data_IF_661024939082
#
_entry.id   IF_661024939082
#
_cell.length_a   1.000
_cell.length_b   1.000
_cell.length_c   1.000
_cell.angle_alpha   90.00
_cell.angle_beta   90.00
_cell.angle_gamma   90.00
#
_symmetry.space_group_name_H-M   'P 1'
#
loop_
_entity.id
_entity.type
_entity.pdbx_description
1 polymer ?
#
# COMPACT_ATOMS: atom_id res chain seq x y z
N UNK A 1 57.48 -17.12 67.16
CA UNK A 1 56.52 -16.69 66.89
C UNK A 1 55.93 -15.58 65.90
N UNK A 2 55.46 -16.62 64.64
CA UNK A 2 55.15 -15.63 63.21
C UNK A 2 53.72 -15.55 63.23
N UNK A 3 53.25 -13.88 62.96
CA UNK A 3 52.26 -14.10 62.44
C UNK A 3 52.01 -13.67 61.34
N UNK A 4 51.04 -14.78 60.33
CA UNK A 4 50.47 -14.79 59.61
C UNK A 4 49.51 -13.41 59.19
N UNK A 5 49.89 -12.30 58.08
CA UNK A 5 48.69 -11.73 57.94
C UNK A 5 48.08 -12.26 56.48
N UNK A 6 46.84 -12.75 56.68
CA UNK A 6 45.98 -12.86 55.32
C UNK A 6 45.75 -11.73 54.75
N UNK A 7 45.69 -11.74 53.58
CA UNK A 7 45.38 -10.61 53.02
C UNK A 7 43.98 -11.26 51.92
N UNK A 8 42.86 -10.67 52.24
CA UNK A 8 41.23 -10.85 51.17
C UNK A 8 41.15 -10.35 50.42
N UNK A 9 41.71 -10.46 48.80
CA UNK A 9 41.58 -9.72 47.61
C UNK A 9 40.16 -9.84 47.59
N UNK A 10 39.22 -8.86 47.66
CA UNK A 10 37.65 -8.39 47.26
C UNK A 10 37.60 -8.24 45.81
N UNK A 11 37.71 -9.04 45.06
CA UNK A 11 37.39 -8.69 43.32
C UNK A 11 35.75 -8.36 43.68
N UNK A 12 35.95 -6.99 43.35
CA UNK A 12 34.48 -6.12 42.55
C UNK A 12 34.46 -6.46 41.45
N UNK A 13 33.48 -7.47 41.42
CA UNK A 13 32.97 -7.58 39.81
C UNK A 13 32.15 -6.62 39.61
N UNK A 14 32.91 -5.50 38.68
CA UNK A 14 31.78 -4.90 38.32
C UNK A 14 30.50 -5.48 37.05
N UNK A 15 29.42 -5.56 37.47
CA UNK A 15 28.21 -5.71 36.65
C UNK A 15 28.23 -4.38 35.94
N UNK A 16 28.78 -4.18 34.83
CA UNK A 16 28.24 -3.37 33.62
C UNK A 16 26.94 -3.88 32.98
N UNK A 17 26.12 -2.97 33.21
CA UNK A 17 24.87 -3.31 32.15
C UNK A 17 24.81 -3.39 31.03
N UNK A 18 24.61 -4.79 30.06
CA UNK A 18 25.07 -4.69 28.99
C UNK A 18 23.32 -4.01 28.82
N UNK A 19 23.07 -2.42 28.53
CA UNK A 19 21.94 -2.18 27.71
C UNK A 19 22.20 -2.35 26.20
N UNK A 20 21.72 -3.43 26.08
CA UNK A 20 21.31 -3.92 24.85
C UNK A 20 20.71 -2.39 23.85
N UNK A 21 21.29 -1.78 23.16
CA UNK A 21 21.07 -0.73 22.45
C UNK A 21 20.23 -1.47 21.14
N UNK A 22 18.75 -1.50 21.12
CA UNK A 22 18.04 -2.19 20.37
C UNK A 22 17.89 -0.63 19.05
N UNK A 23 19.59 -0.35 18.07
CA UNK A 23 19.09 -0.01 17.21
C UNK A 23 18.07 0.32 15.98
N UNK A 24 17.50 1.27 16.06
CA UNK A 24 16.45 1.65 15.60
C UNK A 24 16.69 1.44 14.05
N UNK A 25 16.17 0.65 13.13
CA UNK A 25 16.05 0.04 12.22
C UNK A 25 15.05 0.80 10.83
N UNK A 26 16.18 1.34 10.32
CA UNK A 26 14.69 1.92 9.16
C UNK A 26 14.95 1.11 7.92
N UNK A 27 14.04 0.47 7.36
CA UNK A 27 13.51 0.13 6.40
C UNK A 27 13.16 1.09 5.26
N UNK A 28 13.75 0.83 3.96
CA UNK A 28 13.18 1.51 2.28
C UNK A 28 12.70 1.00 1.68
N UNK A 29 11.40 1.56 1.17
CA UNK A 29 10.98 0.75 0.40
C UNK A 29 10.25 1.62 -0.86
N UNK A 30 10.44 0.85 -2.45
CA UNK A 30 9.90 2.12 -3.56
C UNK A 30 8.31 1.40 -3.72
N UNK A 31 6.96 2.25 -3.38
CA UNK A 31 5.49 1.82 -3.88
C UNK A 31 5.36 2.45 -4.91
N UNK A 32 4.34 1.65 -5.41
CA UNK A 32 4.03 2.57 -6.67
C UNK A 32 2.12 2.39 -6.76
N UNK A 33 1.32 3.79 -7.06
CA UNK A 33 -0.34 3.41 -7.18
C UNK A 33 -0.35 3.88 -8.66
N UNK A 34 -1.48 2.82 -8.50
CA UNK A 34 -2.00 3.14 -10.75
C UNK A 34 -3.38 2.59 -10.50
N UNK A 35 -4.56 3.42 -10.66
CA UNK A 35 -5.16 2.72 -10.99
C UNK A 35 -5.16 3.37 -12.63
N UNK A 36 -5.69 1.91 -13.26
CA UNK A 36 -5.27 1.25 -14.62
C UNK A 36 -6.49 1.76 -15.72
N UNK A 37 -7.68 2.23 -14.73
CA UNK A 37 -8.93 2.52 -15.78
C UNK A 37 -9.55 1.13 -16.28
N UNK A 38 -10.44 0.83 -15.64
CA UNK A 38 -11.03 -0.74 -16.31
C UNK A 38 -10.07 -1.88 -17.01
N UNK A 39 -9.45 -2.44 -16.53
CA UNK A 39 -8.04 -3.21 -17.08
C UNK A 39 -7.72 -2.76 -17.89
N UNK A 40 -6.63 -1.85 -17.80
CA UNK A 40 -6.04 -1.09 -19.08
C UNK A 40 -6.64 -0.61 -20.11
N UNK A 41 -8.44 -0.33 -20.22
CA UNK A 41 -8.80 0.47 -21.37
C UNK A 41 -8.03 1.34 -22.29
N UNK A 42 -7.52 2.57 -21.71
CA UNK A 42 -6.88 3.34 -22.67
C UNK A 42 -5.49 2.97 -23.46
N UNK A 43 -4.78 1.74 -22.95
CA UNK A 43 -3.64 0.86 -23.45
C UNK A 43 -4.28 0.15 -24.52
N UNK A 44 -5.62 -0.09 -24.88
CA UNK A 44 -6.44 -1.33 -25.62
C UNK A 44 -6.19 -2.63 -24.98
N UNK A 45 -6.60 -2.39 -23.49
CA UNK A 45 -6.40 -3.44 -22.58
C UNK A 45 -4.70 -4.51 -22.64
N UNK A 46 -3.79 -4.16 -23.13
CA UNK A 46 -2.49 -4.38 -23.38
C UNK A 46 -1.77 -4.15 -21.65
N UNK A 47 -0.81 -5.38 -21.60
CA UNK A 47 -0.33 -5.45 -19.98
C UNK A 47 1.02 -4.65 -20.37
N UNK A 48 1.83 -4.82 -21.65
CA UNK A 48 3.33 -4.22 -21.99
C UNK A 48 3.53 -2.80 -21.72
N UNK A 49 2.55 -2.14 -21.72
CA UNK A 49 3.28 -0.60 -21.65
C UNK A 49 3.29 -0.41 -20.20
N UNK A 50 2.27 -0.72 -19.58
CA UNK A 50 2.57 -0.72 -18.11
C UNK A 50 3.31 -1.56 -17.23
N UNK A 51 3.77 -2.96 -17.72
CA UNK A 51 5.24 -3.46 -17.35
C UNK A 51 6.34 -2.99 -17.63
N UNK A 52 6.28 -2.02 -18.64
CA UNK A 52 7.72 -1.51 -19.07
C UNK A 52 7.72 -0.09 -18.52
N UNK A 53 6.42 0.38 -18.05
CA UNK A 53 6.69 1.90 -16.72
C UNK A 53 6.97 0.73 -15.09
N UNK A 54 6.40 -0.06 -14.90
CA UNK A 54 7.33 -0.39 -13.73
C UNK A 54 8.30 -1.43 -13.84
N UNK A 55 8.80 -2.08 -14.60
CA UNK A 55 10.33 -2.11 -14.92
C UNK A 55 11.23 -0.77 -15.01
N UNK A 56 10.36 -0.11 -15.26
CA UNK A 56 11.63 1.17 -15.50
C UNK A 56 11.82 2.15 -14.00
N UNK A 57 10.54 2.02 -13.55
CA UNK A 57 10.32 2.51 -11.95
C UNK A 57 10.70 1.52 -11.21
N UNK A 58 11.17 0.52 -10.77
CA UNK A 58 11.28 -0.48 -10.51
C UNK A 58 11.08 -0.82 -8.92
N UNK A 59 9.50 -0.78 -8.73
CA UNK A 59 8.88 -0.53 -7.27
C UNK A 59 8.91 -1.89 -6.37
N UNK A 60 9.15 -2.15 -5.71
CA UNK A 60 9.03 -2.97 -4.16
C UNK A 60 7.33 -3.41 -4.53
N UNK A 61 6.74 -2.55 -4.37
CA UNK A 61 5.19 -2.97 -4.00
C UNK A 61 4.25 -2.05 -4.93
N UNK A 62 2.90 -2.46 -5.43
CA UNK A 62 2.38 -1.92 -6.29
C UNK A 62 0.79 -2.09 -5.79
N UNK A 63 0.19 -0.97 -5.90
CA UNK A 63 -0.96 -1.06 -5.59
C UNK A 63 -2.10 -0.86 -6.91
N UNK A 64 -2.78 -1.38 -7.45
CA UNK A 64 -3.80 -1.62 -8.48
C UNK A 64 -4.90 -1.29 -8.63
N UNK A 65 -5.65 -0.23 -8.99
CA UNK A 65 -7.05 -0.44 -8.88
C UNK A 65 -7.89 -0.43 -10.61
N UNK A 66 -9.30 -0.80 -10.61
CA UNK A 66 -9.65 -0.78 -11.53
C UNK A 66 -9.39 -1.96 -12.24
N UNK A 67 -8.84 -3.21 -11.79
CA UNK A 67 -8.43 -4.73 -12.33
C UNK A 67 -9.22 -5.42 -12.97
N UNK A 68 -9.63 -5.89 -13.95
CA UNK A 68 -10.22 -6.56 -14.59
C UNK A 68 -9.75 -8.06 -14.58
N UNK A 69 -10.26 -8.64 -13.92
CA UNK A 69 -10.24 -10.56 -14.55
C UNK A 69 -11.31 -11.18 -15.53
N UNK A 70 -10.53 -11.08 -16.62
CA UNK A 70 -11.35 -12.23 -18.15
C UNK A 70 -12.86 -11.51 -17.57
N UNK A 71 -13.10 -10.23 -18.25
CA UNK A 71 -14.38 -9.51 -18.25
C UNK A 71 -14.27 -9.73 -20.08
N UNK A 72 -15.29 -9.71 -20.39
CA UNK A 72 -15.75 -9.09 -21.89
C UNK A 72 -15.03 -7.78 -22.35
N UNK A 73 -15.11 -6.77 -21.52
CA UNK A 73 -14.33 -5.56 -21.90
C UNK A 73 -12.82 -5.36 -22.10
N UNK A 74 -12.04 -6.38 -21.59
CA UNK A 74 -10.78 -6.32 -21.28
C UNK A 74 -10.37 -7.88 -22.15
N UNK A 75 -11.22 -8.43 -22.95
CA UNK A 75 -11.16 -9.29 -23.83
C UNK A 75 -10.58 -10.74 -23.32
N UNK A 76 -11.28 -11.06 -22.38
CA UNK A 76 -10.94 -11.85 -21.38
C UNK A 76 -9.70 -12.73 -20.74
N UNK A 77 -8.84 -11.33 -20.98
CA UNK A 77 -7.70 -11.53 -20.44
C UNK A 77 -7.56 -12.02 -18.68
N UNK A 78 -6.03 -12.26 -18.12
CA UNK A 78 -5.87 -12.48 -16.93
C UNK A 78 -4.68 -11.42 -16.71
N UNK A 79 -5.27 -10.04 -17.05
CA UNK A 79 -3.98 -8.89 -17.29
C UNK A 79 -3.26 -9.00 -16.13
N UNK A 80 -3.58 -9.16 -15.62
CA UNK A 80 -2.89 -8.86 -13.88
C UNK A 80 -1.58 -10.07 -13.23
N UNK A 81 -1.55 -11.74 -14.30
CA UNK A 81 -0.92 -12.29 -14.24
C UNK A 81 0.26 -12.37 -15.46
N UNK A 82 -0.53 -11.30 -16.50
CA UNK A 82 0.30 -10.84 -17.48
C UNK A 82 1.67 -10.32 -17.25
N UNK A 83 0.81 -8.87 -16.35
CA UNK A 83 2.03 -7.70 -16.07
C UNK A 83 2.85 -8.58 -15.04
N UNK A 84 2.50 -9.78 -13.73
CA UNK A 84 2.90 -10.60 -13.08
C UNK A 84 4.30 -11.23 -13.96
N UNK A 85 3.89 -11.86 -14.75
CA UNK A 85 4.77 -12.49 -15.89
C UNK A 85 5.78 -11.79 -16.20
N UNK A 86 5.26 -10.38 -16.23
CA UNK A 86 6.41 -9.49 -17.45
C UNK A 86 7.36 -8.75 -16.63
N UNK A 87 6.70 -8.78 -15.03
CA UNK A 87 7.69 -7.95 -13.97
C UNK A 87 8.31 -9.00 -13.29
N UNK A 88 8.04 -10.11 -13.25
CA UNK A 88 8.75 -11.24 -12.02
C UNK A 88 8.10 -10.72 -10.86
N UNK A 89 6.82 -10.11 -10.76
CA UNK A 89 6.33 -9.74 -9.58
C UNK A 89 5.13 -10.83 -9.08
N UNK A 90 5.27 -10.89 -7.68
CA UNK A 90 4.38 -11.68 -6.50
C UNK A 90 2.59 -11.18 -6.82
N UNK A 91 1.53 -11.67 -7.53
CA UNK A 91 0.45 -10.96 -7.83
C UNK A 91 -0.76 -11.27 -6.46
N UNK A 92 -1.16 -10.57 -6.17
CA UNK A 92 -2.87 -10.61 -5.21
C UNK A 92 -3.76 -10.35 -5.53
N UNK A 93 -4.65 -11.20 -6.23
CA UNK A 93 -5.96 -10.22 -6.76
C UNK A 93 -7.29 -10.41 -5.75
N UNK A 94 -7.94 -9.17 -5.82
CA UNK A 94 -9.08 -8.31 -4.84
C UNK A 94 -10.27 -8.22 -5.40
N UNK A 95 -10.77 -9.34 -5.93
CA UNK A 95 -12.36 -9.36 -6.21
C UNK A 95 -12.90 -8.66 -5.83
N UNK A 96 -14.03 -7.68 -6.00
CA UNK A 96 -14.87 -7.11 -5.82
C UNK A 96 -16.31 -7.81 -6.15
N UNK A 97 -16.71 -7.61 -7.43
CA UNK A 97 -17.46 -8.12 -8.08
C UNK A 97 -17.53 -8.98 -9.21
N UNK A 98 -18.40 -9.86 -9.32
CA UNK A 98 -18.36 -10.49 -10.58
C UNK A 98 -19.14 -9.76 -11.86
N UNK A 99 -18.74 -9.45 -12.95
CA UNK A 99 -18.74 -8.41 -14.19
C UNK A 99 -18.40 -9.00 -15.18
N UNK A 100 -19.24 -8.87 -16.11
CA UNK A 100 -19.14 -9.26 -17.47
C UNK A 100 -18.50 -10.91 -18.03
N UNK A 101 -19.17 -11.67 -17.13
CA UNK A 101 -18.22 -13.30 -17.16
C UNK A 101 -17.12 -13.21 -16.70
N UNK A 102 -16.15 -12.37 -16.23
CA UNK A 102 -15.18 -12.12 -15.54
C UNK A 102 -15.38 -11.85 -13.98
N UNK A 103 -14.39 -11.07 -13.40
CA UNK A 103 -14.31 -10.39 -12.18
C UNK A 103 -13.84 -8.79 -12.44
N UNK A 104 -13.65 -8.07 -11.64
CA UNK A 104 -13.60 -7.15 -11.05
C UNK A 104 -13.25 -6.15 -9.66
N UNK A 105 -12.24 -5.74 -9.68
CA UNK A 105 -11.26 -5.42 -8.46
C UNK A 105 -10.48 -4.58 -8.36
N UNK A 106 -9.62 -4.88 -7.07
CA UNK A 106 -7.88 -4.28 -6.59
C UNK A 106 -7.18 -5.25 -7.08
N UNK A 107 -6.15 -4.51 -6.85
CA UNK A 107 -4.45 -5.80 -6.59
C UNK A 107 -3.63 -5.30 -6.02
N UNK A 108 -2.75 -6.47 -5.85
CA UNK A 108 -1.31 -5.74 -5.49
C UNK A 108 -0.35 -6.71 -6.37
N UNK A 109 0.71 -6.15 -6.26
CA UNK A 109 1.81 -6.85 -7.23
C UNK A 109 3.43 -6.87 -5.87
N UNK A 110 4.00 -7.87 -5.83
CA UNK A 110 4.74 -7.18 -5.19
C UNK A 110 6.40 -7.96 -5.67
N UNK A 111 7.42 -7.28 -5.35
CA UNK A 111 8.46 -7.77 -5.63
C UNK A 111 9.31 -9.41 -4.72
N UNK A 112 8.75 -9.20 -3.62
CA UNK A 112 8.87 -10.15 -2.61
C UNK A 112 8.03 -11.01 -2.57
N UNK A 113 7.71 -12.69 -2.04
CA UNK A 113 7.14 -13.19 -1.84
C UNK A 113 6.50 -12.65 -0.28
N UNK A 114 4.73 -12.65 -0.79
CA UNK A 114 4.34 -12.81 0.63
C UNK A 114 3.68 -14.05 1.35
N UNK A 115 3.68 -13.90 2.89
CA UNK A 115 3.03 -15.23 3.63
C UNK A 115 1.55 -15.19 3.88
N UNK A 116 1.03 -13.62 4.07
CA UNK A 116 -0.08 -13.70 4.38
C UNK A 116 -0.76 -12.68 3.10
N UNK A 117 -2.17 -12.83 3.16
CA UNK A 117 -2.70 -11.97 2.36
C UNK A 117 -4.61 -12.14 2.96
N UNK A 118 -5.11 -11.19 3.16
CA UNK A 118 -6.10 -11.14 3.48
C UNK A 118 -7.36 -9.74 2.35
N UNK A 119 -8.13 -9.94 2.52
CA UNK A 119 -9.59 -8.86 2.17
C UNK A 119 -10.73 -8.31 2.77
N UNK A 120 -11.30 -7.31 2.29
CA UNK A 120 -12.62 -7.08 2.85
C UNK A 120 -13.62 -6.39 2.14
N UNK A 121 -14.80 -6.68 1.82
CA UNK A 121 -15.78 -6.33 0.68
C UNK A 121 -16.75 -5.06 1.51
N UNK A 122 -16.84 -4.02 1.13
CA UNK A 122 -17.44 -3.15 1.90
C UNK A 122 -18.58 -2.90 0.88
N UNK A 123 -19.93 -3.43 1.07
CA UNK A 123 -21.27 -3.59 0.20
C UNK A 123 -22.61 -2.72 1.23
N UNK A 124 -23.01 -1.95 0.36
CA UNK A 124 -24.15 -0.61 0.74
C UNK A 124 -24.84 -0.51 -0.36
N UNK A 125 -26.34 -0.80 0.04
CA UNK A 125 -27.70 -0.67 -1.02
C UNK A 125 -27.53 0.77 -2.17
N UNK A 126 -26.48 1.70 -0.99
CA UNK A 126 -26.54 3.14 -1.95
C UNK A 126 -25.16 3.25 -2.53
N UNK A 127 -24.65 2.02 -3.09
CA UNK A 127 -23.25 2.03 -4.09
C UNK A 127 -23.44 1.54 -5.30
N UNK A 128 -22.87 2.00 -6.30
CA UNK A 128 -23.17 1.47 -7.53
C UNK A 128 -22.93 -0.07 -7.93
N UNK A 129 -21.35 -0.06 -6.97
CA UNK A 129 -21.20 -1.86 -7.16
C UNK A 129 -20.23 -1.78 -6.14
N UNK A 130 -20.28 -3.29 -5.19
CA UNK A 130 -19.06 -3.31 -4.63
C UNK A 130 -17.73 -2.80 -4.48
N UNK A 131 -17.08 -2.89 -3.10
CA UNK A 131 -15.55 -2.70 -3.30
C UNK A 131 -14.80 -3.17 -2.27
N UNK A 132 -13.57 -3.87 -2.58
CA UNK A 132 -12.72 -4.36 -2.52
C UNK A 132 -11.61 -3.69 -1.62
N UNK A 133 -10.85 -3.99 -0.55
CA UNK A 133 -9.61 -3.82 -0.19
C UNK A 133 -9.13 -5.11 0.15
N UNK A 134 -7.62 -5.28 -0.51
CA UNK A 134 -6.82 -6.47 -0.17
C UNK A 134 -5.72 -5.93 0.53
N UNK A 135 -5.04 -6.40 1.38
CA UNK A 135 -3.34 -6.60 1.94
C UNK A 135 -3.15 -7.71 1.91
N UNK A 136 -1.82 -7.49 1.97
CA UNK A 136 -0.33 -8.33 1.92
C UNK A 136 1.07 -8.07 3.01
N UNK A 137 1.29 -9.47 4.00
CA UNK A 137 2.14 -8.96 4.62
C UNK A 137 3.57 -9.43 4.02
N UNK A 138 4.32 -8.72 3.80
CA UNK A 138 5.13 -9.17 3.10
C UNK A 138 6.64 -8.51 4.18
N UNK A 139 7.84 -9.47 3.92
CA UNK A 139 9.04 -9.77 4.77
C UNK A 139 9.85 -8.96 3.93
N UNK A 140 10.56 -8.03 4.60
CA UNK A 140 11.55 -7.46 3.70
C UNK A 140 13.19 -7.67 3.97
N UNK A 141 13.95 -7.91 3.16
CA UNK A 141 15.29 -8.41 3.16
C UNK A 141 15.93 -8.47 4.53
N UNK A 142 15.48 -7.18 5.10
CA UNK A 142 16.04 -6.88 6.41
C UNK A 142 14.96 -7.71 8.05
N UNK A 143 14.75 -8.91 7.02
CA UNK A 143 13.63 -9.21 8.09
C UNK A 143 12.58 -8.32 8.96
N UNK A 144 12.31 -7.40 8.52
CA UNK A 144 10.62 -6.43 8.83
C UNK A 144 9.66 -7.08 8.21
N UNK A 145 9.22 -6.86 8.59
CA UNK A 145 7.67 -7.23 7.75
C UNK A 145 6.72 -5.94 7.83
N UNK A 146 6.14 -5.65 6.48
CA UNK A 146 5.34 -4.40 6.26
C UNK A 146 3.95 -4.90 5.82
N UNK A 147 2.55 -4.75 6.26
CA UNK A 147 1.48 -4.80 5.76
C UNK A 147 1.23 -3.90 5.03
N UNK A 148 0.79 -3.95 3.52
CA UNK A 148 0.45 -3.14 2.56
C UNK A 148 -0.69 -3.80 1.54
N UNK A 149 -1.42 -2.87 1.59
CA UNK A 149 -2.81 -2.41 1.18
C UNK A 149 -3.32 -2.09 -0.11
N UNK A 150 -4.25 -1.93 -1.04
CA UNK A 150 -4.74 -1.56 -1.84
C UNK A 150 -6.33 -1.16 -1.87
N UNK A 151 -6.84 0.25 -1.95
CA UNK A 151 -7.81 0.72 -1.82
C UNK A 151 -8.45 1.31 -2.89
N UNK A 152 -9.57 0.93 -2.71
CA UNK A 152 -10.34 1.98 -4.59
C UNK A 152 -11.93 2.36 -3.59
N UNK A 153 -11.92 3.37 -3.46
CA UNK A 153 -13.29 4.10 -2.13
C UNK A 153 -14.41 3.95 -2.76
N UNK A 154 -15.42 3.70 -2.23
CA UNK A 154 -16.58 4.22 -2.83
C UNK A 154 -16.96 5.88 -3.11
N UNK A 155 -17.37 6.21 -4.61
CA UNK A 155 -17.39 7.90 -4.98
C UNK A 155 -18.71 8.45 -5.20
N UNK A 156 -19.85 7.96 -4.34
CA UNK A 156 -21.32 8.34 -4.47
C UNK A 156 -21.07 9.49 -3.93
N UNK A 157 -20.90 9.21 -2.30
CA UNK A 157 -21.00 10.57 -1.00
C UNK A 157 -19.80 10.46 -0.17
N UNK A 158 -19.55 11.81 0.29
CA UNK A 158 -18.08 11.76 0.92
C UNK A 158 -18.39 10.59 2.60
N UNK A 159 -20.67 10.43 3.08
CA UNK A 159 -20.93 9.93 3.92
C UNK A 159 -20.49 8.16 3.66
N UNK A 160 -20.68 7.66 2.68
CA UNK A 160 -20.28 6.38 1.80
C UNK A 160 -18.73 6.42 1.82
N UNK A 161 -18.14 6.72 1.22
CA UNK A 161 -16.47 6.83 1.53
C UNK A 161 -16.07 6.37 3.36
N UNK A 162 -16.58 7.60 3.74
CA UNK A 162 -15.77 7.55 5.24
C UNK A 162 -16.95 5.94 5.92
N UNK A 163 -17.83 5.30 5.91
CA UNK A 163 -18.58 4.31 6.04
C UNK A 163 -17.76 3.13 5.36
N UNK A 164 -17.39 2.95 4.39
CA UNK A 164 -16.30 2.50 3.56
C UNK A 164 -15.26 1.91 4.34
N UNK A 165 -14.75 3.27 4.63
CA UNK A 165 -13.12 3.11 4.83
C UNK A 165 -13.05 2.89 6.64
N UNK A 166 -14.48 3.33 7.44
CA UNK A 166 -14.69 2.40 8.50
C UNK A 166 -14.55 0.85 8.30
N UNK A 167 -15.69 0.51 7.59
CA UNK A 167 -15.42 -0.65 7.39
C UNK A 167 -13.86 -1.70 7.23
N UNK A 168 -12.81 -0.92 6.50
CA UNK A 168 -11.60 -1.68 6.19
C UNK A 168 -10.84 -1.28 7.50
N UNK A 169 -10.73 0.14 7.99
CA UNK A 169 -10.39 -0.42 10.13
C UNK A 169 -10.65 -1.51 10.25
N UNK A 170 -11.79 -1.52 10.73
CA UNK A 170 -12.40 -2.68 11.47
C UNK A 170 -11.49 -3.56 11.24
N UNK A 171 -11.87 -4.60 9.70
CA UNK A 171 -11.19 -5.33 9.42
C UNK A 171 -9.85 -5.59 9.48
N UNK A 172 -9.17 -4.72 8.80
CA UNK A 172 -7.84 -4.24 8.63
C UNK A 172 -7.26 -4.26 10.20
N UNK A 173 -7.51 -3.73 11.46
CA UNK A 173 -7.18 -4.10 12.52
C UNK A 173 -7.99 -4.57 13.38
N UNK A 174 -8.21 -6.00 12.81
CA UNK A 174 -9.43 -6.77 13.89
C UNK A 174 -8.52 -7.87 14.41
N UNK A 175 -6.73 -7.97 13.73
CA UNK A 175 -6.25 -9.44 14.77
C UNK A 175 -4.60 -8.33 14.95
N UNK A 176 -4.57 -7.62 14.32
CA UNK A 176 -3.08 -6.93 14.02
C UNK A 176 -2.83 -5.14 14.09
N UNK A 177 -2.77 -4.90 15.12
CA UNK A 177 -2.65 -3.63 15.68
C UNK A 177 -1.24 -3.05 15.27
N UNK A 178 -0.14 -3.71 15.47
CA UNK A 178 1.10 -3.55 15.85
C UNK A 178 2.10 -3.40 14.46
N UNK A 179 1.59 -4.23 13.29
CA UNK A 179 2.73 -4.39 12.00
C UNK A 179 2.61 -2.79 11.42
N UNK A 180 3.61 -2.10 11.24
CA UNK A 180 3.67 -1.22 9.97
C UNK A 180 3.13 -1.08 8.97
N UNK A 181 2.13 -0.36 8.48
CA UNK A 181 1.17 -0.57 7.10
C UNK A 181 0.93 1.08 6.20
N UNK A 182 0.94 0.30 5.04
CA UNK A 182 0.58 1.11 4.07
C UNK A 182 -0.91 1.16 3.63
N UNK A 183 -1.95 1.83 3.50
CA UNK A 183 -2.67 1.42 2.11
C UNK A 183 -2.80 2.87 1.29
N UNK A 184 -2.99 2.55 -0.19
CA UNK A 184 -2.34 2.88 -1.38
C UNK A 184 -3.73 2.82 -2.23
N UNK A 185 -3.84 3.80 -3.17
CA UNK A 185 -4.67 4.20 -4.13
C UNK A 185 -5.73 5.20 -4.14
N UNK A 186 -6.85 5.03 -4.96
CA UNK A 186 -7.96 5.72 -5.34
C UNK A 186 -8.70 5.95 -3.75
N UNK A 187 -8.57 7.03 -3.12
CA UNK A 187 -9.22 7.24 -1.81
C UNK A 187 -10.82 7.86 -2.58
N UNK A 188 -10.82 8.19 -4.26
CA UNK A 188 -12.07 8.95 -4.62
C UNK A 188 -12.60 10.18 -3.26
N UNK A 189 -12.12 10.68 -2.64
CA UNK A 189 -12.19 11.69 -1.97
C UNK A 189 -10.99 13.19 -2.33
N UNK A 190 -11.10 14.03 -2.20
CA UNK A 190 -10.19 15.49 -2.01
C UNK A 190 -9.76 15.43 -1.34
N UNK A 191 -8.42 15.86 -0.79
CA UNK A 191 -7.60 16.57 0.07
C UNK A 191 -8.58 18.05 0.78
N UNK A 192 -8.41 17.71 2.19
CA UNK A 192 -9.53 18.61 3.09
C UNK A 192 -10.87 17.88 3.11
N UNK A 193 -11.16 17.18 2.03
CA UNK A 193 -12.76 16.62 2.75
C UNK A 193 -12.69 16.11 3.45
N UNK A 194 -13.85 15.57 4.43
CA UNK A 194 -14.65 15.31 5.31
C UNK A 194 -14.07 13.79 5.55
N UNK A 195 -14.10 13.04 4.32
CA UNK A 195 -13.65 11.69 4.48
C UNK A 195 -11.66 11.63 4.14
N UNK A 196 -11.04 12.29 3.69
CA UNK A 196 -10.04 12.09 3.91
C UNK A 196 -9.95 12.82 5.33
N UNK A 197 -10.40 13.81 6.14
CA UNK A 197 -9.87 14.28 7.21
C UNK A 197 -10.05 12.71 8.38
N UNK A 198 -10.99 12.11 7.86
CA UNK A 198 -11.55 11.60 9.10
C UNK A 198 -10.50 9.95 8.89
N UNK A 199 -10.04 9.48 7.51
CA UNK A 199 -8.56 8.83 7.16
C UNK A 199 -7.66 9.51 8.28
N UNK A 200 -7.13 10.52 7.94
CA UNK A 200 -6.29 11.55 8.62
C UNK A 200 -6.71 10.84 10.19
N UNK A 201 -7.14 10.50 11.02
CA UNK A 201 -7.15 10.35 12.23
C UNK A 201 -6.67 9.20 12.71
N UNK A 202 -6.88 7.85 11.59
CA UNK A 202 -5.33 6.63 12.33
C UNK A 202 -4.46 7.09 11.25
N UNK A 203 -4.45 7.53 9.64
CA UNK A 203 -3.13 7.13 8.99
C UNK A 203 -2.84 8.27 8.71
N UNK A 204 -1.14 8.30 8.65
CA UNK A 204 -0.28 9.69 8.27
C UNK A 204 -0.78 9.50 6.48
N UNK A 205 -1.50 11.04 6.23
CA UNK A 205 -0.57 10.47 4.59
C UNK A 205 0.83 11.22 4.73
N UNK A 206 1.14 9.74 3.89
CA UNK A 206 2.67 9.94 4.10
C UNK A 206 3.25 11.33 3.11
N UNK A 207 2.95 11.35 1.98
CA UNK A 207 3.32 12.38 0.89
C UNK A 207 2.13 13.73 1.27
N UNK A 208 2.42 14.54 2.29
CA UNK A 208 1.48 15.93 2.21
C UNK A 208 1.22 17.00 0.85
N UNK A 209 0.83 17.20 0.15
CA UNK A 209 0.57 18.12 -0.74
C UNK A 209 1.37 17.60 -1.80
N UNK A 210 1.29 16.68 -2.34
CA UNK A 210 1.82 15.70 -3.35
C UNK A 210 1.11 15.88 -4.96
N UNK A 211 0.28 16.89 -4.60
CA UNK A 211 -0.81 17.33 -5.59
C UNK A 211 -1.69 16.26 -6.61
N UNK A 212 -1.68 16.98 -7.70
CA UNK A 212 -3.50 16.67 -8.44
C UNK A 212 -2.92 15.14 -8.86
N UNK A 213 -4.01 14.30 -9.35
CA UNK A 213 -3.60 12.81 -9.45
C UNK A 213 -4.93 12.65 -10.77
N UNK A 214 -5.80 13.42 -10.89
CA UNK A 214 -7.07 13.49 -11.75
C UNK A 214 -7.17 15.05 -12.82
N UNK A 215 -7.50 14.53 -13.91
CA UNK A 215 -7.35 13.98 -14.79
C UNK A 215 -5.84 13.88 -15.30
N UNK A 216 -5.41 12.74 -15.77
CA UNK A 216 -4.06 13.04 -16.42
C UNK A 216 -3.49 13.78 -17.28
N UNK A 217 -4.52 14.52 -18.40
CA UNK A 217 -4.27 15.60 -19.29
C UNK A 217 -4.26 16.58 -18.72
N UNK A 218 -4.33 17.01 -17.21
CA UNK A 218 -4.55 18.22 -16.62
C UNK A 218 -4.65 18.35 -15.26
N UNK A 219 -4.13 17.43 -14.34
CA UNK A 219 -4.58 17.34 -13.00
C UNK A 219 -5.03 18.37 -12.61
N UNK A 220 -6.16 18.69 -11.67
CA UNK A 220 -7.13 18.94 -11.23
C UNK A 220 -7.54 19.28 -9.35
N UNK A 221 -7.57 17.95 -9.16
CA UNK A 221 -7.96 17.44 -8.25
C UNK A 221 -6.81 15.74 -7.88
N UNK A 222 -6.87 15.88 -6.45
CA UNK A 222 -6.19 14.96 -5.79
C UNK A 222 -7.40 13.84 -5.06
N UNK A 223 -6.92 12.59 -5.72
CA UNK A 223 -7.98 11.01 -5.55
C UNK A 223 -7.02 10.10 -4.71
N UNK A 224 -5.59 10.46 -5.18
CA UNK A 224 -4.60 9.68 -4.90
C UNK A 224 -3.84 9.45 -3.77
N UNK A 225 -3.78 8.46 -3.16
CA UNK A 225 -2.48 8.72 -1.59
C UNK A 225 -2.14 7.42 -1.25
N UNK A 226 -0.80 7.69 -0.56
CA UNK A 226 -0.21 7.12 0.36
C UNK A 226 -0.44 7.27 1.59
N UNK A 227 -1.26 6.24 2.28
CA UNK A 227 -1.51 6.66 3.84
C UNK A 227 -0.36 5.40 4.67
N UNK A 228 -0.26 5.84 5.75
CA UNK A 228 0.67 5.16 6.45
C UNK A 228 -0.16 4.97 7.71
N UNK A 229 0.88 3.64 8.73
CA UNK A 229 0.17 3.31 10.29
C UNK A 229 1.61 2.92 10.46
N UNK A 230 2.23 3.05 11.73
CA UNK A 230 1.88 3.79 12.46
C UNK A 230 1.82 5.56 12.17
N UNK A 231 1.36 6.62 12.89
CA UNK A 231 0.99 8.11 12.54
C UNK A 231 2.13 8.24 13.01
N UNK A 232 3.31 9.45 12.02
CA UNK A 232 4.73 9.84 12.50
C UNK A 232 6.05 8.90 12.38
N UNK A 233 5.74 7.84 11.81
CA UNK A 233 6.72 6.92 11.85
C UNK A 233 7.20 6.80 10.13
N UNK A 234 6.59 7.09 9.37
CA UNK A 234 6.51 7.29 7.73
C UNK A 234 7.49 8.30 7.13
N UNK A 235 8.08 8.25 6.10
CA UNK A 235 9.14 9.15 5.82
C UNK A 235 8.97 9.17 4.46
N UNK A 236 8.42 9.59 3.22
CA UNK A 236 8.86 10.28 1.84
C UNK A 236 10.08 10.83 1.43
N UNK A 237 10.90 10.42 1.25
CA UNK A 237 11.88 10.62 0.91
C UNK A 237 12.43 11.05 -0.76
N UNK A 238 11.67 10.32 -1.46
CA UNK A 238 11.13 11.12 -2.82
C UNK A 238 10.13 10.71 -3.62
N UNK A 239 9.54 11.40 -4.51
CA UNK A 239 7.95 11.26 -5.30
C UNK A 239 8.15 11.52 -6.64
N UNK A 240 7.25 10.87 -7.54
CA UNK A 240 6.67 11.63 -8.84
C UNK A 240 4.70 11.10 -9.00
N UNK A 241 4.63 11.80 -9.24
CA UNK A 241 3.04 12.26 -9.88
C UNK A 241 3.31 11.82 -11.29
N UNK A 242 2.88 11.14 -12.12
CA UNK A 242 3.12 10.57 -13.45
C UNK A 242 2.18 10.68 -14.46
N UNK A 243 1.98 11.30 -15.56
CA UNK A 243 0.50 12.06 -15.98
C UNK A 243 1.20 10.57 -17.24
N UNK A 244 0.30 9.85 -17.29
CA UNK A 244 0.14 8.97 -18.87
C UNK A 244 -1.42 8.75 -19.34
N UNK A 245 -1.44 9.41 -19.62
CA UNK A 245 -3.26 9.86 -20.40
C UNK A 245 -3.27 9.17 -21.36
N UNK A 246 -2.27 8.20 -21.96
CA UNK A 246 -2.37 6.83 -22.86
C UNK A 246 -2.52 5.59 -22.30
N UNK A 247 -2.19 5.94 -21.10
CA UNK A 247 -2.64 4.45 -20.17
C UNK A 247 -3.66 4.45 -19.19
N UNK A 248 -4.26 5.93 -18.37
CA UNK A 248 -5.23 5.81 -17.84
C UNK A 248 -5.70 7.30 -17.69
N UNK A 249 -6.99 7.89 -16.68
CA UNK A 249 -7.17 8.78 -16.58
C UNK A 249 -6.47 9.56 -15.34
N UNK A 250 -6.18 8.39 -14.39
CA UNK A 250 -5.33 9.07 -13.34
C UNK A 250 -3.72 9.15 -13.59
N UNK A 251 -3.35 9.85 -13.17
CA UNK A 251 -1.88 9.88 -13.08
C UNK A 251 -1.57 9.11 -11.93
N UNK A 252 -0.50 7.99 -12.19
CA UNK A 252 0.14 7.54 -11.40
C UNK A 252 1.39 7.49 -10.03
N UNK A 253 1.19 7.14 -8.93
CA UNK A 253 2.08 7.29 -8.12
C UNK A 253 3.57 6.39 -7.98
N UNK A 254 4.85 7.24 -8.06
CA UNK A 254 5.90 6.62 -7.51
C UNK A 254 6.32 7.52 -6.52
N UNK A 255 6.67 6.59 -5.24
CA UNK A 255 7.41 6.86 -3.64
C UNK A 255 7.85 6.34 -3.18
N UNK A 256 9.51 7.00 -2.52
CA UNK A 256 10.64 6.33 -2.14
C UNK A 256 9.90 6.83 -0.65
N UNK A 257 10.05 5.36 0.26
CA UNK A 257 9.33 5.28 1.61
C UNK A 257 11.12 4.81 2.34
N UNK A 258 10.40 5.64 3.64
CA UNK A 258 11.31 4.85 4.76
C UNK A 258 10.13 5.01 6.06
N UNK A 259 10.31 3.59 7.02
CA UNK A 259 10.01 3.82 8.19
C UNK A 259 10.62 3.28 9.21
N UNK A 260 11.18 3.80 10.48
CA UNK A 260 11.71 3.31 11.59
C UNK A 260 10.64 2.68 12.17
N UNK A 261 11.08 1.40 12.55
CA UNK A 261 11.09 0.37 12.99
C UNK A 261 11.60 0.14 14.94
N UNK A 262 11.21 0.12 15.37
CA UNK A 262 11.62 -0.58 17.33
C UNK A 262 12.23 -1.85 17.05
#
# INVERSE_FOLDING_TARGET
MTVYTRYILLALLALCPITSAFGQKTVSLRVMSMNIRQGGQYAGNRSEPFSELINRYDPDVIALQEVDYKTTRNGKRDWLNEVASQTGMFPYYCKSINYQGGAFGTALLSRYPFFKAEKTIFSHKDTREDRSTGWIYVQFPGGEVIRIGTVHLSLETSQLTIQHFASINKAFFAEDTTTPSLLIGDYNAVSGSDAINYVKNKWQEVIPNMGNTIPSTGPTRQLDYVMGYPIGSWTCTHYEVLAHPELSDHCFIVADLQITVQ
#
